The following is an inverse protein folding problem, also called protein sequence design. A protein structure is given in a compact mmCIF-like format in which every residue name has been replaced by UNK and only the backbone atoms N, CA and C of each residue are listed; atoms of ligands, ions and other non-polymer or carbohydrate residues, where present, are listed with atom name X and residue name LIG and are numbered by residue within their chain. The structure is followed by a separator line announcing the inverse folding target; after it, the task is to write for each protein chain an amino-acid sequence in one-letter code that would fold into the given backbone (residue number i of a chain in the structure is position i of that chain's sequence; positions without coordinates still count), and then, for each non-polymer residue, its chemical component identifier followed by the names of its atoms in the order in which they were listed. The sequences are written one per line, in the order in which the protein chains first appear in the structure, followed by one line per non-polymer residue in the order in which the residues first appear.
data_IF_053039645352
#
_entry.id   IF_053039645352
#
_cell.length_a   1.000
_cell.length_b   1.000
_cell.length_c   1.000
_cell.angle_alpha   90.00
_cell.angle_beta   90.00
_cell.angle_gamma   90.00
#
_symmetry.space_group_name_H-M   'P 1'
#
loop_
_entity.id
_entity.type
_entity.pdbx_description
1 polymer ?
#
# COMPACT_ATOMS: atom_id res chain seq x y z
N UNK A 1 -16.49 -9.97 11.34
CA UNK A 1 -16.05 -10.85 10.99
C UNK A 1 -16.21 -12.18 10.77
N UNK A 2 -16.29 -13.08 9.74
CA UNK A 2 -16.86 -13.89 9.27
C UNK A 2 -16.56 -15.41 9.70
N UNK A 3 -17.59 -16.11 9.13
CA UNK A 3 -17.11 -18.02 10.01
C UNK A 3 -15.56 -18.60 9.83
N UNK A 4 -15.36 -18.01 8.52
CA UNK A 4 -14.59 -18.88 7.54
C UNK A 4 -12.99 -18.49 7.97
N UNK A 5 -13.07 -16.77 8.13
CA UNK A 5 -12.25 -16.34 8.55
C UNK A 5 -11.65 -16.37 9.74
N UNK A 6 -12.50 -16.36 10.73
CA UNK A 6 -12.22 -17.07 12.09
C UNK A 6 -11.55 -18.82 12.38
N UNK A 7 -11.95 -19.42 11.44
CA UNK A 7 -11.48 -20.80 11.61
C UNK A 7 -10.43 -20.83 10.53
N UNK A 8 -10.06 -20.03 9.65
CA UNK A 8 -8.45 -19.58 8.76
C UNK A 8 -7.41 -19.17 9.84
N UNK A 9 -8.20 -18.23 10.89
CA UNK A 9 -6.78 -17.70 11.84
C UNK A 9 -6.45 -19.42 13.32
N UNK A 10 -7.56 -19.88 13.52
CA UNK A 10 -7.56 -21.04 14.52
C UNK A 10 -6.65 -22.06 13.73
N UNK A 11 -7.07 -21.98 12.62
CA UNK A 11 -5.82 -23.57 11.60
C UNK A 11 -4.90 -22.85 11.27
N UNK A 12 -4.44 -22.05 11.17
CA UNK A 12 -2.99 -21.31 10.68
C UNK A 12 -2.61 -20.95 12.38
N UNK A 13 -2.80 -21.14 13.49
CA UNK A 13 -2.44 -20.92 14.84
C UNK A 13 -1.88 -22.35 15.07
N UNK A 14 -2.66 -23.48 14.76
CA UNK A 14 -2.45 -24.95 14.73
C UNK A 14 -1.95 -25.93 13.68
N UNK A 15 -1.21 -25.36 12.97
CA UNK A 15 -0.91 -25.53 11.19
C UNK A 15 0.89 -26.53 11.68
N UNK A 16 1.12 -27.54 11.62
CA UNK A 16 2.36 -27.70 11.14
C UNK A 16 2.63 -28.40 10.29
N UNK A 17 3.80 -28.10 9.84
CA UNK A 17 4.57 -27.26 10.29
C UNK A 17 4.33 -25.90 10.28
N UNK A 18 4.61 -25.07 11.58
CA UNK A 18 3.90 -23.22 11.23
C UNK A 18 3.84 -22.94 10.05
N UNK A 19 2.56 -22.10 9.38
CA UNK A 19 3.06 -21.27 8.11
C UNK A 19 3.62 -20.07 8.12
N UNK A 20 4.71 -19.95 7.67
CA UNK A 20 5.78 -18.35 7.23
C UNK A 20 4.13 -17.37 7.72
N UNK A 21 5.00 -16.00 8.10
CA UNK A 21 3.89 -14.84 8.30
C UNK A 21 3.67 -14.60 6.94
N UNK A 22 3.84 -14.32 5.70
CA UNK A 22 3.10 -14.17 4.55
C UNK A 22 2.11 -15.10 4.34
N UNK A 23 2.63 -16.65 4.57
CA UNK A 23 1.56 -17.46 3.96
C UNK A 23 0.24 -17.32 5.17
N UNK A 24 0.69 -16.96 6.40
CA UNK A 24 -0.61 -16.26 7.34
C UNK A 24 -1.35 -15.42 6.82
N UNK A 25 -0.80 -14.26 6.14
CA UNK A 25 -1.79 -12.95 5.80
C UNK A 25 -2.41 -13.45 4.43
N UNK A 26 -1.66 -14.36 3.46
CA UNK A 26 -2.57 -14.83 2.17
C UNK A 26 -3.94 -15.51 2.88
N UNK A 27 -3.53 -16.50 3.92
CA UNK A 27 -4.62 -17.23 4.45
C UNK A 27 -6.16 -16.51 4.78
N UNK A 28 -5.18 -15.33 5.68
CA UNK A 28 -6.66 -14.21 5.71
C UNK A 28 -6.99 -13.72 4.69
N UNK A 29 -6.70 -13.57 3.74
CA UNK A 29 -7.39 -12.95 2.19
C UNK A 29 -7.90 -13.30 1.91
N UNK A 30 -7.36 -15.42 1.39
CA UNK A 30 -8.27 -15.95 1.00
C UNK A 30 -9.21 -16.26 1.75
N UNK A 31 -9.12 -16.87 2.90
CA UNK A 31 -10.28 -16.64 3.98
C UNK A 31 -11.06 -15.49 3.88
N UNK A 32 -10.95 -14.80 3.51
CA UNK A 32 -12.15 -13.53 3.62
C UNK A 32 -13.14 -13.92 1.97
N UNK A 33 -12.05 -13.93 1.14
CA UNK A 33 -12.70 -14.17 -0.26
C UNK A 33 -13.85 -15.23 -0.13
N UNK A 34 -13.19 -16.53 0.61
CA UNK A 34 -14.18 -18.01 0.94
C UNK A 34 -15.33 -17.85 2.05
N UNK A 35 -15.24 -16.58 2.92
CA UNK A 35 -16.76 -15.66 3.60
C UNK A 35 -17.50 -15.47 2.70
N UNK A 36 -16.69 -14.73 1.35
CA UNK A 36 -18.03 -13.99 0.56
C UNK A 36 -18.39 -14.98 -0.47
N UNK A 37 -17.41 -16.32 -1.15
CA UNK A 37 -18.23 -17.17 -1.39
C UNK A 37 -19.44 -18.10 -0.69
N UNK A 38 -18.96 -18.48 0.26
CA UNK A 38 -20.23 -19.04 1.21
C UNK A 38 -21.13 -18.25 1.61
N UNK A 39 -21.41 -17.51 1.76
CA UNK A 39 -22.45 -16.71 1.23
C UNK A 39 -23.13 -16.43 0.73
N UNK A 40 -22.84 -16.31 -0.72
CA UNK A 40 -23.30 -16.49 -1.85
C UNK A 40 -24.04 -17.69 -2.08
N UNK A 41 -23.34 -18.89 -1.79
CA UNK A 41 -23.76 -20.43 -1.86
C UNK A 41 -24.63 -20.90 -1.14
N UNK A 42 -24.48 -20.10 0.26
CA UNK A 42 -25.32 -20.79 1.15
C UNK A 42 -26.40 -20.23 1.44
N UNK A 43 -26.24 -18.38 1.64
CA UNK A 43 -27.48 -17.71 1.96
C UNK A 43 -28.03 -17.28 0.39
N UNK A 44 -27.35 -16.94 -0.84
CA UNK A 44 -27.69 -16.66 -1.75
C UNK A 44 -27.64 -14.72 -2.51
N UNK A 45 -26.37 -14.79 -0.95
CA UNK A 45 -25.74 -13.11 -1.37
C UNK A 45 -25.51 -12.68 -2.67
N UNK A 46 -25.91 -12.06 -3.58
CA UNK A 46 -25.63 -12.02 -4.72
C UNK A 46 -24.62 -10.44 -4.48
N UNK A 47 -24.49 -9.93 -3.41
CA UNK A 47 -23.65 -8.68 -3.16
C UNK A 47 -22.82 -9.54 -2.48
N UNK A 48 -22.07 -10.53 -1.79
CA UNK A 48 -21.42 -11.16 -1.64
C UNK A 48 -20.69 -11.46 -2.81
N UNK A 49 -21.11 -12.52 -3.76
CA UNK A 49 -20.59 -12.54 -5.23
C UNK A 49 -19.73 -11.53 -5.75
N UNK A 50 -20.76 -10.44 -6.09
CA UNK A 50 -20.40 -9.07 -6.52
C UNK A 50 -19.11 -8.57 -6.29
N UNK A 51 -18.94 -8.36 -4.65
CA UNK A 51 -17.55 -8.16 -3.84
C UNK A 51 -16.53 -8.40 -4.67
N UNK A 52 -16.81 -10.36 -4.93
CA UNK A 52 -15.74 -11.05 -5.01
C UNK A 52 -15.35 -10.60 -6.58
N UNK A 53 -15.88 -10.53 -7.40
CA UNK A 53 -15.97 -10.39 -9.07
C UNK A 53 -15.51 -9.22 -9.22
N UNK A 54 -15.47 -7.98 -8.38
CA UNK A 54 -15.07 -6.79 -8.35
C UNK A 54 -13.69 -6.89 -8.01
N UNK A 55 -13.20 -7.54 -7.05
CA UNK A 55 -11.41 -7.72 -6.89
C UNK A 55 -11.07 -8.75 -8.09
N UNK A 56 -11.82 -9.59 -8.57
CA UNK A 56 -11.26 -10.64 -9.78
C UNK A 56 -10.70 -9.29 -10.96
N UNK A 57 -11.48 -8.26 -11.13
CA UNK A 57 -11.65 -7.53 -12.92
C UNK A 57 -10.55 -6.46 -12.18
N UNK A 58 -9.41 -6.68 -11.08
CA UNK A 58 -8.75 -5.48 -11.02
C UNK A 58 -7.25 -6.20 -11.57
N UNK A 59 -6.63 -5.21 -11.69
CA UNK A 59 -4.77 -6.14 -12.50
C UNK A 59 -4.15 -6.49 -11.44
N UNK A 60 -3.33 -7.97 -12.28
CA UNK A 60 -3.24 -7.90 -13.68
C UNK A 60 -4.01 -8.76 -14.18
N UNK A 61 -4.56 -8.85 -15.42
CA UNK A 61 -5.57 -9.28 -16.46
C UNK A 61 -4.68 -10.54 -16.04
N UNK A 62 -5.69 -11.89 -15.65
CA UNK A 62 -4.96 -13.38 -15.20
C UNK A 62 -6.46 -13.93 -16.55
N UNK A 63 -5.30 -15.03 -16.99
CA UNK A 63 -6.62 -15.75 -18.32
C UNK A 63 -7.08 -17.02 -17.13
N UNK A 64 -8.08 -17.84 -18.25
CA UNK A 64 -8.83 -18.21 -17.57
C UNK A 64 -7.79 -19.89 -17.02
N UNK A 65 -6.85 -19.87 -17.65
CA UNK A 65 -6.18 -20.81 -17.11
C UNK A 65 -4.81 -21.02 -16.22
N UNK A 66 -5.06 -19.29 -15.65
CA UNK A 66 -4.19 -18.54 -15.19
C UNK A 66 -3.02 -18.06 -15.53
N UNK A 67 -2.99 -17.46 -16.69
CA UNK A 67 -1.88 -16.78 -17.95
C UNK A 67 -1.74 -15.40 -17.23
N UNK A 68 -0.66 -15.07 -16.58
CA UNK A 68 -0.50 -13.48 -16.19
C UNK A 68 -0.42 -13.78 -14.81
N UNK A 69 -0.48 -14.60 -13.92
CA UNK A 69 -0.23 -15.01 -12.75
C UNK A 69 1.55 -15.32 -12.68
N UNK A 70 2.36 -14.62 -11.44
CA UNK A 70 3.25 -14.93 -11.51
C UNK A 70 3.71 -15.88 -10.22
N UNK A 71 4.45 -17.01 -11.22
CA UNK A 71 5.53 -17.80 -10.23
C UNK A 71 4.73 -17.70 -8.57
N UNK A 72 5.16 -17.02 -8.31
CA UNK A 72 5.08 -16.61 -6.77
C UNK A 72 3.52 -16.68 -6.13
N UNK A 73 2.94 -16.31 -7.21
CA UNK A 73 1.34 -16.23 -6.03
C UNK A 73 0.79 -17.58 -6.74
N UNK A 74 1.33 -18.05 -7.80
CA UNK A 74 1.04 -20.08 -8.32
C UNK A 74 1.20 -20.89 -6.39
N UNK A 75 2.67 -20.51 -6.89
CA UNK A 75 3.19 -21.18 -5.62
C UNK A 75 2.46 -21.09 -4.08
N UNK A 76 2.31 -20.00 -3.74
CA UNK A 76 1.84 -19.53 -2.32
C UNK A 76 0.58 -20.22 -2.57
N UNK A 77 -0.53 -19.82 -3.31
CA UNK A 77 -1.52 -20.79 -3.54
C UNK A 77 -1.85 -22.41 -3.52
N UNK A 78 -0.77 -22.50 -3.95
CA UNK A 78 -0.44 -24.49 -3.47
C UNK A 78 -0.22 -24.55 -2.47
N UNK A 79 0.71 -23.99 -1.36
CA UNK A 79 1.13 -23.71 -0.25
C UNK A 79 -0.13 -24.03 1.12
N UNK A 80 -0.89 -22.70 0.61
CA UNK A 80 -1.87 -21.86 1.40
C UNK A 80 -2.93 -22.90 1.33
N UNK A 81 -3.29 -23.37 0.00
CA UNK A 81 -4.79 -23.92 -0.10
C UNK A 81 -5.54 -25.39 1.01
N UNK A 82 -4.39 -26.08 1.73
CA UNK A 82 -4.65 -27.02 2.39
C UNK A 82 -5.39 -26.19 4.42
N UNK A 83 -5.06 -25.32 4.05
CA UNK A 83 -4.94 -24.77 5.55
C UNK A 83 -6.31 -24.32 5.31
N UNK A 84 -6.90 -23.79 3.70
CA UNK A 84 -7.44 -23.08 4.10
C UNK A 84 -9.19 -23.94 3.31
N UNK A 85 -8.81 -25.43 2.93
CA UNK A 85 -9.77 -26.32 2.92
C UNK A 85 -9.73 -26.87 4.18
N UNK A 86 -8.99 -26.96 4.74
CA UNK A 86 -9.19 -27.43 6.56
C UNK A 86 -9.91 -26.11 6.71
N UNK A 87 -10.15 -25.17 6.81
CA UNK A 87 -11.25 -23.70 7.75
C UNK A 87 -12.60 -23.66 7.23
N UNK A 88 -12.51 -24.34 6.03
CA UNK A 88 -13.67 -24.32 5.09
C UNK A 88 -14.59 -24.93 5.61
N UNK A 89 -13.39 -26.50 5.57
CA UNK A 89 -14.15 -27.81 6.18
C UNK A 89 -15.15 -28.06 7.75
N UNK A 90 -14.24 -27.39 8.19
CA UNK A 90 -14.21 -27.34 9.87
C UNK A 90 -15.49 -26.23 9.53
N UNK A 91 -16.38 -25.35 9.13
CA UNK A 91 -17.11 -24.41 8.67
C UNK A 91 -18.14 -24.88 8.13
N UNK A 92 -18.10 -26.10 7.43
CA UNK A 92 -19.27 -26.96 6.60
C UNK A 92 -19.49 -28.26 7.39
N UNK A 93 -18.34 -28.52 8.21
CA UNK A 93 -18.93 -29.88 9.29
C UNK A 93 -20.06 -28.87 10.49
N UNK A 94 -19.91 -28.07 10.60
CA UNK A 94 -20.74 -27.22 11.67
C UNK A 94 -22.01 -26.35 10.90
N UNK A 95 -22.22 -26.61 9.62
CA UNK A 95 -23.05 -26.13 9.07
C UNK A 95 -24.56 -27.13 9.35
N UNK A 96 -25.41 -27.92 9.16
CA UNK A 96 -26.20 -29.17 8.15
C UNK A 96 -26.60 -28.88 6.94
N UNK A 97 -26.07 -28.00 6.64
CA UNK A 97 -25.86 -27.86 4.94
C UNK A 97 -24.93 -29.04 4.24
N UNK A 98 -25.22 -29.81 4.46
CA UNK A 98 -24.75 -31.03 3.61
C UNK A 98 -25.15 -31.11 2.25
N UNK A 99 -24.35 -30.19 1.56
CA UNK A 99 -24.57 -29.95 0.33
C UNK A 99 -23.37 -30.97 -0.61
N UNK A 100 -24.12 -31.91 -1.16
CA UNK A 100 -23.57 -33.05 -1.45
C UNK A 100 -22.13 -32.60 -2.30
N UNK A 101 -20.89 -32.52 -1.83
CA UNK A 101 -19.65 -32.55 -2.16
C UNK A 101 -18.88 -31.55 -2.98
N UNK A 102 -19.77 -30.51 -3.43
CA UNK A 102 -19.49 -29.62 -4.45
C UNK A 102 -18.87 -28.44 -3.39
N UNK A 103 -19.75 -28.27 -2.45
CA UNK A 103 -19.53 -27.34 -1.46
C UNK A 103 -18.07 -26.83 -0.52
N UNK A 104 -17.01 -27.41 -0.39
CA UNK A 104 -15.91 -27.52 -0.16
C UNK A 104 -15.10 -25.94 -1.35
N UNK A 105 -15.09 -26.97 -2.58
CA UNK A 105 -14.39 -26.45 -3.48
C UNK A 105 -15.33 -25.17 -4.27
N UNK A 106 -16.18 -25.28 -4.02
CA UNK A 106 -17.14 -23.65 -4.59
C UNK A 106 -16.56 -22.65 -3.12
N UNK A 107 -16.54 -23.09 -2.14
CA UNK A 107 -16.25 -21.55 -1.14
C UNK A 107 -14.47 -21.54 -1.09
N UNK A 108 -13.92 -22.79 -0.55
CA UNK A 108 -12.29 -22.84 -0.84
C UNK A 108 -11.79 -22.22 -2.07
N UNK A 109 -12.12 -22.11 -3.05
CA UNK A 109 -11.84 -21.92 -4.71
C UNK A 109 -10.93 -23.04 -5.00
N UNK A 110 -10.36 -23.18 -6.19
CA UNK A 110 -9.46 -24.21 -6.88
C UNK A 110 -7.82 -23.31 -6.57
N UNK A 111 -6.65 -23.84 -6.84
CA UNK A 111 -5.38 -23.64 -7.02
C UNK A 111 -5.11 -22.29 -8.13
N UNK A 112 -5.90 -21.90 -9.07
CA UNK A 112 -5.81 -21.23 -10.16
C UNK A 112 -6.74 -19.92 -9.87
N UNK A 113 -8.18 -20.01 -9.06
CA UNK A 113 -8.94 -19.07 -8.72
C UNK A 113 -7.85 -18.38 -7.37
N UNK A 114 -7.16 -19.25 -6.24
CA UNK A 114 -6.59 -18.77 -5.26
C UNK A 114 -5.45 -18.36 -5.57
N UNK A 115 -4.33 -18.31 -6.58
CA UNK A 115 -3.37 -17.52 -6.85
C UNK A 115 -3.89 -16.19 -8.12
N UNK A 116 -5.03 -16.68 -8.78
CA UNK A 116 -5.39 -15.21 -9.40
C UNK A 116 -5.86 -14.33 -7.91
N UNK A 117 -6.37 -14.57 -7.16
CA UNK A 117 -6.82 -13.73 -5.99
C UNK A 117 -5.58 -13.10 -5.77
N UNK A 118 -4.58 -13.54 -5.38
CA UNK A 118 -3.52 -13.48 -4.55
C UNK A 118 -2.72 -12.35 -5.30
N UNK A 119 -2.85 -12.70 -6.97
CA UNK A 119 -2.10 -11.79 -7.62
C UNK A 119 -2.87 -10.29 -7.82
N UNK A 120 -4.10 -10.11 -7.38
CA UNK A 120 -4.76 -9.18 -7.02
C UNK A 120 -4.39 -8.33 -5.67
N UNK A 121 -4.09 -8.85 -4.76
CA UNK A 121 -4.17 -8.84 -3.58
C UNK A 121 -2.68 -8.13 -3.54
N UNK A 122 -1.41 -8.54 -4.28
CA UNK A 122 -0.06 -8.05 -4.06
C UNK A 122 -0.14 -7.17 -4.77
N UNK A 123 -0.98 -6.56 -5.83
CA UNK A 123 -1.01 -5.17 -6.83
C UNK A 123 -1.95 -4.49 -6.42
N UNK A 124 -3.07 -4.86 -5.64
CA UNK A 124 -3.99 -3.86 -5.49
C UNK A 124 -4.18 -3.77 -3.58
N UNK A 125 -3.72 -4.26 -2.83
CA UNK A 125 -3.37 -3.92 -1.38
C UNK A 125 -2.89 -2.96 -0.78
N UNK A 126 -3.74 -2.18 -0.01
CA UNK A 126 -3.72 -1.10 0.79
C UNK A 126 -3.07 -1.29 2.33
N UNK A 127 -1.79 -1.01 2.56
CA UNK A 127 -1.43 -0.87 4.04
C UNK A 127 -2.37 -0.55 4.93
N UNK A 128 -3.06 -0.88 5.91
CA UNK A 128 -3.85 -0.33 6.76
C UNK A 128 -2.91 0.00 7.98
N UNK A 129 -2.70 1.60 8.44
CA UNK A 129 -2.30 2.19 9.65
C UNK A 129 -2.75 2.17 10.52
N UNK A 130 -2.23 1.52 11.75
CA UNK A 130 -2.34 2.28 12.87
C UNK A 130 -2.82 3.36 13.25
N UNK A 131 -3.25 3.58 14.96
CA UNK A 131 -3.51 5.10 15.13
C UNK A 131 -2.41 5.42 15.85
N UNK A 132 -2.01 6.55 15.17
CA UNK A 132 -0.93 7.45 16.22
C UNK A 132 -1.20 7.49 17.47
N UNK A 133 -0.20 6.91 18.38
CA UNK A 133 0.07 7.24 19.79
C UNK A 133 0.15 8.38 20.27
N UNK A 134 0.18 9.48 19.47
CA UNK A 134 0.02 10.84 20.00
C UNK A 134 -0.67 11.87 20.85
N UNK A 135 -2.10 10.80 21.07
CA UNK A 135 -3.46 11.52 21.42
C UNK A 135 -3.49 12.49 22.71
N UNK A 136 -2.45 11.60 23.40
CA UNK A 136 -2.66 12.30 25.46
C UNK A 136 -1.29 13.25 25.97
N UNK A 137 -0.70 13.06 25.02
CA UNK A 137 0.60 14.21 25.19
C UNK A 137 1.62 13.71 26.60
N UNK A 138 1.35 12.51 26.57
CA UNK A 138 2.10 11.23 27.14
C UNK A 138 3.71 11.61 26.71
N UNK A 139 4.89 11.91 27.17
CA UNK A 139 5.98 11.62 26.31
C UNK A 139 6.57 10.06 26.99
N UNK A 140 6.54 9.05 25.98
CA UNK A 140 7.17 7.62 26.25
C UNK A 140 8.30 7.85 25.83
N UNK A 141 9.25 7.84 27.14
CA UNK A 141 10.63 8.14 27.54
C UNK A 141 11.38 6.86 26.43
N UNK A 142 11.12 5.81 25.13
CA UNK A 142 10.79 4.82 24.81
C UNK A 142 11.26 5.28 23.56
N UNK A 143 12.77 5.52 22.94
CA UNK A 143 13.16 5.90 21.62
C UNK A 143 12.92 4.54 20.40
N UNK A 144 11.59 3.47 21.24
CA UNK A 144 11.58 2.60 20.32
C UNK A 144 10.04 3.04 19.70
N UNK A 145 9.80 3.36 17.93
CA UNK A 145 8.85 2.85 17.27
C UNK A 145 7.64 3.41 17.55
N UNK A 146 7.60 5.02 17.88
CA UNK A 146 6.50 5.93 17.77
C UNK A 146 6.07 5.98 15.96
N UNK A 147 6.01 5.41 15.10
CA UNK A 147 5.88 4.80 14.19
C UNK A 147 4.60 4.44 13.85
N UNK A 148 3.31 4.88 12.87
CA UNK A 148 2.22 4.29 12.61
C UNK A 148 2.51 3.44 11.89
N UNK A 149 2.31 1.69 12.22
CA UNK A 149 2.53 0.81 12.17
C UNK A 149 1.52 0.10 11.22
N UNK A 150 1.70 -0.68 10.14
CA UNK A 150 0.92 -1.06 9.49
C UNK A 150 0.18 -2.48 9.95
N UNK A 151 -1.16 -2.47 10.03
CA UNK A 151 -1.48 -3.35 11.34
C UNK A 151 -2.52 -4.65 10.26
N UNK A 152 -2.32 -4.11 8.81
CA UNK A 152 -2.90 -5.65 7.88
C UNK A 152 -2.90 -4.61 6.22
N UNK A 153 -3.22 -5.54 5.76
CA UNK A 153 -4.19 -5.09 4.41
C UNK A 153 -5.14 -4.91 4.05
N UNK A 154 -6.05 -4.30 3.24
CA UNK A 154 -7.34 -4.38 2.41
C UNK A 154 -7.10 -4.30 1.25
N UNK A 155 -8.33 -4.37 0.57
CA UNK A 155 -8.46 -4.49 -1.18
C UNK A 155 -9.63 -3.33 -1.25
N UNK A 156 -9.60 -2.36 -2.04
CA UNK A 156 -10.53 -1.37 -2.40
C UNK A 156 -11.07 -1.02 -3.57
N UNK A 157 -11.79 -1.98 -4.39
CA UNK A 157 -12.45 -1.90 -5.56
C UNK A 157 -12.21 -0.17 -6.28
N UNK A 158 -12.56 0.69 -5.69
CA UNK A 158 -12.63 1.53 -6.58
C UNK A 158 -11.20 2.79 -6.60
N UNK A 159 -10.63 2.20 -5.39
CA UNK A 159 -9.22 3.20 -4.93
C UNK A 159 -8.10 2.81 -5.94
N UNK A 160 -8.31 0.82 -5.97
CA UNK A 160 -7.49 0.21 -6.76
C UNK A 160 -7.46 0.73 -8.41
N UNK A 161 -7.94 1.60 -8.65
CA UNK A 161 -8.35 2.15 -10.02
C UNK A 161 -7.71 3.46 -10.42
N UNK A 162 -6.86 3.93 -9.48
CA UNK A 162 -6.45 5.26 -9.68
C UNK A 162 -4.60 5.02 -9.57
N UNK A 163 -4.30 5.49 -10.54
CA UNK A 163 -3.08 5.50 -11.15
C UNK A 163 -1.89 6.23 -10.09
N UNK A 164 -0.47 5.60 -10.41
CA UNK A 164 0.31 6.16 -9.77
C UNK A 164 0.98 7.41 -10.36
N UNK A 165 1.26 8.35 -9.65
CA UNK A 165 2.27 9.14 -9.84
C UNK A 165 3.09 9.72 -8.76
N UNK A 166 4.24 10.01 -8.67
CA UNK A 166 5.43 10.68 -7.88
C UNK A 166 4.74 12.16 -7.33
N UNK A 167 3.97 12.71 -8.45
CA UNK A 167 3.36 13.81 -8.11
C UNK A 167 1.89 13.70 -8.43
N UNK A 168 1.27 13.15 -7.12
CA UNK A 168 0.00 12.80 -7.32
C UNK A 168 -1.16 14.30 -6.96
N UNK A 169 -2.43 14.07 -7.40
CA UNK A 169 -3.08 14.85 -7.33
C UNK A 169 -3.92 14.98 -6.12
N UNK A 170 -4.17 13.71 -5.36
CA UNK A 170 -4.63 13.29 -4.10
C UNK A 170 -4.03 12.60 -3.56
N UNK A 171 -4.48 13.14 -2.04
CA UNK A 171 -3.96 12.13 -0.79
C UNK A 171 -4.68 11.25 -0.39
N UNK A 172 -3.99 9.82 -0.02
CA UNK A 172 -5.10 8.90 0.81
C UNK A 172 -4.96 8.86 2.01
N UNK A 173 -6.26 8.77 2.73
CA UNK A 173 -6.32 9.14 4.11
C UNK A 173 -7.32 7.99 4.51
N UNK A 174 -6.80 7.25 5.25
CA UNK A 174 -7.55 5.72 5.68
C UNK A 174 -8.40 6.00 7.21
N UNK A 175 -9.27 5.17 7.71
CA UNK A 175 -10.30 5.42 8.65
C UNK A 175 -10.24 4.58 10.01
N UNK A 176 -9.23 3.72 9.92
CA UNK A 176 -9.07 2.44 10.85
C UNK A 176 -9.23 2.20 12.14
N UNK A 177 -8.71 3.69 12.57
CA UNK A 177 -8.79 3.64 14.10
C UNK A 177 -9.92 3.86 14.85
N UNK A 178 -11.17 4.63 13.93
CA UNK A 178 -12.33 4.58 14.77
C UNK A 178 -12.48 5.71 16.28
N UNK A 179 -11.35 6.49 16.99
CA UNK A 179 -11.37 7.07 17.88
C UNK A 179 -12.11 8.56 17.42
N UNK A 180 -13.31 8.15 17.15
CA UNK A 180 -14.24 9.42 16.53
C UNK A 180 -13.84 10.71 17.76
N UNK A 181 -13.25 10.62 18.64
CA UNK A 181 -12.92 11.66 19.73
C UNK A 181 -11.50 12.68 19.84
N UNK A 182 -10.66 11.89 18.43
CA UNK A 182 -9.55 13.27 18.67
C UNK A 182 -9.75 14.41 17.43
N UNK A 183 -9.53 15.53 17.81
CA UNK A 183 -9.58 16.60 17.33
C UNK A 183 -8.51 16.78 16.02
N UNK A 184 -7.94 15.15 15.96
CA UNK A 184 -6.40 15.56 15.07
C UNK A 184 -6.47 14.92 13.89
N UNK A 185 -8.20 14.24 13.77
CA UNK A 185 -8.70 13.97 12.34
C UNK A 185 -9.59 13.88 12.24
N UNK A 186 -9.82 15.49 11.34
CA UNK A 186 -10.87 16.70 11.47
C UNK A 186 -11.76 15.73 10.57
N UNK A 187 -11.24 14.68 9.28
CA UNK A 187 -11.51 14.20 8.77
C UNK A 187 -12.81 13.49 9.31
N UNK A 188 -13.60 13.55 10.49
CA UNK A 188 -14.42 12.83 11.35
C UNK A 188 -15.46 13.31 11.73
N UNK A 189 -15.40 15.01 11.36
CA UNK A 189 -16.51 15.62 11.71
C UNK A 189 -17.37 15.34 10.75
N UNK A 190 -18.68 15.05 10.81
CA UNK A 190 -20.15 15.08 10.02
C UNK A 190 -20.26 16.17 9.94
N UNK A 191 -20.33 16.43 8.42
CA UNK A 191 -20.34 17.23 7.37
C UNK A 191 -22.12 18.07 8.00
N UNK A 192 -21.53 19.30 8.13
CA UNK A 192 -23.03 19.97 7.95
C UNK A 192 -24.20 19.54 7.51
N UNK A 193 -23.77 19.14 6.19
CA UNK A 193 -24.30 18.94 5.12
C UNK A 193 -25.79 17.48 5.56
N UNK A 194 -25.19 16.77 6.39
CA UNK A 194 -26.06 15.46 7.00
C UNK A 194 -25.18 13.87 6.54
N UNK A 195 -24.55 14.02 6.13
CA UNK A 195 -23.51 12.80 6.01
C UNK A 195 -22.83 12.59 7.06
N UNK A 196 -23.49 11.11 7.02
CA UNK A 196 -22.71 10.35 7.91
C UNK A 196 -20.94 10.53 7.82
N UNK A 197 -20.42 10.55 9.38
CA UNK A 197 -18.67 10.13 9.54
C UNK A 197 -18.67 8.96 8.60
N UNK A 198 -17.19 8.79 7.68
CA UNK A 198 -16.74 7.58 7.52
C UNK A 198 -16.86 6.30 7.67
N UNK A 199 -17.46 5.57 7.66
CA UNK A 199 -16.88 4.40 8.07
C UNK A 199 -15.38 3.74 8.70
N UNK A 200 -15.15 3.08 9.45
CA UNK A 200 -13.99 2.59 10.45
C UNK A 200 -13.39 1.50 8.90
N UNK A 201 -13.59 1.47 8.37
CA UNK A 201 -13.05 0.51 6.96
C UNK A 201 -13.04 0.90 5.74
N UNK A 202 -13.14 2.60 5.60
CA UNK A 202 -13.49 3.59 4.40
C UNK A 202 -12.09 4.14 4.39
N UNK A 203 -11.74 4.00 3.11
CA UNK A 203 -10.31 5.02 2.51
C UNK A 203 -11.00 5.98 1.91
N UNK A 204 -9.97 7.11 1.82
CA UNK A 204 -10.83 8.36 0.90
C UNK A 204 -9.87 8.99 0.12
N UNK A 205 -9.97 9.80 -1.25
CA UNK A 205 -8.45 10.10 -2.04
C UNK A 205 -9.30 11.79 -1.78
N UNK A 206 -8.35 12.56 -1.52
CA UNK A 206 -8.83 13.65 -0.57
C UNK A 206 -7.57 15.04 -2.10
N UNK A 207 -8.10 15.66 -2.76
CA UNK A 207 -7.98 16.25 -3.67
C UNK A 207 -6.79 17.23 -3.24
N UNK A 208 -5.56 17.45 -3.54
CA UNK A 208 -4.20 17.82 -2.58
C UNK A 208 -4.56 19.43 -3.05
N UNK A 209 -5.01 20.18 -4.38
CA UNK A 209 -5.23 20.63 -5.37
C UNK A 209 -6.81 21.11 -5.97
N UNK A 210 -6.95 21.80 -6.81
CA UNK A 210 -8.02 21.68 -7.84
C UNK A 210 -7.71 20.93 -8.61
N UNK A 211 -7.99 20.18 -9.34
CA UNK A 211 -7.85 18.85 -10.17
C UNK A 211 -8.70 19.25 -11.36
N UNK A 212 -8.64 19.87 -12.39
CA UNK A 212 -9.64 20.59 -13.49
C UNK A 212 -10.10 18.99 -14.15
N UNK A 213 -11.45 19.66 -14.52
CA UNK A 213 -12.09 18.61 -15.62
C UNK A 213 -11.27 17.93 -16.94
N UNK A 214 -11.23 16.44 -16.43
CA UNK A 214 -10.61 15.71 -17.65
C UNK A 214 -9.26 15.19 -17.35
N UNK A 215 -8.62 15.87 -16.05
CA UNK A 215 -7.26 15.33 -15.59
C UNK A 215 -7.42 14.00 -14.86
N UNK A 216 -6.65 12.85 -14.91
CA UNK A 216 -6.34 11.79 -14.15
C UNK A 216 -6.40 12.33 -12.72
N UNK A 217 -7.17 11.22 -11.96
CA UNK A 217 -7.03 11.37 -10.50
C UNK A 217 -5.65 10.34 -10.53
N UNK A 218 -4.45 10.90 -9.77
CA UNK A 218 -3.51 9.87 -9.55
C UNK A 218 -3.07 10.14 -8.05
N UNK A 219 -2.19 9.05 -7.44
CA UNK A 219 -2.16 8.92 -5.94
C UNK A 219 -0.93 8.38 -5.99
N UNK A 220 0.28 8.93 -5.13
CA UNK A 220 1.40 7.44 -5.15
C UNK A 220 0.96 6.55 -4.26
N UNK A 221 1.99 5.79 -4.77
CA UNK A 221 1.74 4.20 -4.39
C UNK A 221 2.93 4.25 -2.99
N UNK A 222 3.94 4.72 -3.22
CA UNK A 222 5.20 4.97 -2.44
C UNK A 222 5.61 6.51 -1.79
N UNK A 223 6.37 6.72 -0.57
CA UNK A 223 6.69 7.69 0.02
C UNK A 223 7.40 8.90 -0.97
N UNK A 224 6.39 9.99 -1.06
CA UNK A 224 6.94 10.81 -2.01
C UNK A 224 8.21 11.60 -1.98
N UNK A 225 8.95 11.31 -0.49
CA UNK A 225 10.01 11.75 -0.07
C UNK A 225 11.13 10.89 -0.89
N UNK A 226 11.04 9.86 -1.25
CA UNK A 226 11.93 8.29 -1.59
C UNK A 226 13.22 9.27 -2.94
N UNK A 227 13.87 8.69 -3.21
CA UNK A 227 14.64 9.22 -4.40
C UNK A 227 14.34 8.45 -5.85
N UNK A 228 14.59 8.88 -6.63
CA UNK A 228 14.25 8.88 -7.90
C UNK A 228 14.61 7.31 -8.07
N UNK A 229 15.40 7.21 -8.04
CA UNK A 229 15.93 5.62 -8.21
C UNK A 229 15.44 4.74 -7.03
N UNK A 230 15.18 4.60 -6.20
CA UNK A 230 14.31 3.75 -5.38
C UNK A 230 12.77 3.87 -5.52
N UNK A 231 12.38 4.87 -6.23
CA UNK A 231 10.92 4.92 -6.21
C UNK A 231 10.57 4.35 -7.74
N UNK A 232 11.45 4.49 -8.54
CA UNK A 232 11.42 3.33 -10.07
C UNK A 232 11.52 1.80 -9.67
N UNK A 233 12.67 1.61 -8.66
CA UNK A 233 12.78 0.17 -8.55
C UNK A 233 11.68 -0.33 -7.72
N UNK A 234 11.46 0.30 -6.76
CA UNK A 234 10.00 -0.62 -6.44
C UNK A 234 8.91 -0.58 -7.34
N UNK A 235 8.25 0.58 -7.66
CA UNK A 235 7.30 0.41 -8.70
C UNK A 235 7.57 -0.69 -10.01
N UNK A 236 8.75 -1.03 -9.94
CA UNK A 236 8.86 -2.33 -11.36
C UNK A 236 9.17 -3.82 -10.16
N UNK A 237 9.66 -3.49 -9.33
CA UNK A 237 9.63 -4.82 -8.71
C UNK A 237 8.12 -5.18 -7.97
N UNK A 238 7.17 -4.53 -7.76
CA UNK A 238 6.01 -4.20 -6.68
C UNK A 238 5.24 -4.25 -7.76
N UNK A 239 5.05 -3.60 -9.07
CA UNK A 239 3.83 -3.28 -9.73
C UNK A 239 3.88 -3.32 -11.18
N UNK A 240 5.54 -4.24 -11.55
CA UNK A 240 5.52 -4.29 -12.72
C UNK A 240 5.26 -3.05 -14.02
N UNK A 241 5.58 -1.88 -13.54
CA UNK A 241 5.40 -0.36 -14.29
C UNK A 241 6.88 0.00 -14.24
N UNK A 242 7.63 1.01 -15.01
CA UNK A 242 8.09 2.10 -14.70
C UNK A 242 7.61 3.58 -14.95
N UNK A 243 8.18 3.97 -14.38
CA UNK A 243 7.01 5.48 -14.08
C UNK A 243 7.52 6.26 -14.75
N UNK A 244 6.57 7.20 -15.82
CA UNK A 244 7.14 8.15 -16.44
C UNK A 244 6.45 9.55 -16.10
N UNK A 245 5.86 9.85 -15.09
CA UNK A 245 5.21 11.21 -14.40
C UNK A 245 6.11 12.26 -14.72
N UNK A 246 5.79 13.55 -14.96
CA UNK A 246 6.51 14.34 -15.36
C UNK A 246 7.87 14.37 -14.00
N UNK A 247 7.66 14.10 -12.77
CA UNK A 247 8.66 14.30 -11.88
C UNK A 247 9.73 13.15 -12.16
N UNK A 248 9.21 12.02 -12.55
CA UNK A 248 10.46 10.86 -12.63
C UNK A 248 11.03 11.40 -14.33
N UNK A 249 10.34 12.00 -15.29
CA UNK A 249 11.14 12.26 -16.45
C UNK A 249 11.81 13.49 -16.10
N UNK A 250 11.83 14.89 -15.31
CA UNK A 250 13.07 15.49 -14.79
C UNK A 250 13.91 14.85 -13.86
N UNK A 251 13.70 13.87 -13.05
CA UNK A 251 14.31 13.75 -12.06
C UNK A 251 15.41 12.46 -12.51
N UNK A 252 14.91 11.68 -13.52
CA UNK A 252 15.76 11.05 -14.19
C UNK A 252 16.73 11.47 -15.44
N UNK A 253 16.37 12.51 -15.92
CA UNK A 253 17.48 13.54 -16.43
C UNK A 253 18.67 13.80 -15.79
N UNK A 254 18.42 14.62 -14.96
CA UNK A 254 19.25 14.94 -13.35
C UNK A 254 20.04 13.94 -13.52
N UNK A 255 19.77 12.82 -12.89
CA UNK A 255 20.22 11.62 -12.65
C UNK A 255 21.57 11.35 -13.58
N UNK A 256 20.79 11.24 -14.87
CA UNK A 256 22.29 10.98 -16.12
C UNK A 256 23.06 12.16 -16.00
N UNK A 257 22.75 13.06 -16.15
CA UNK A 257 23.55 14.07 -15.98
C UNK A 257 24.69 14.39 -14.95
N UNK A 258 24.11 13.84 -13.92
CA UNK A 258 24.83 13.61 -12.63
C UNK A 258 25.66 12.22 -12.26
N UNK A 259 25.52 11.47 -13.11
CA UNK A 259 25.98 10.42 -13.42
C UNK A 259 25.62 9.20 -11.94
N UNK A 260 24.36 9.32 -11.53
CA UNK A 260 24.00 8.74 -10.55
C UNK A 260 22.65 7.88 -11.10
N UNK A 261 22.57 6.97 -10.23
CA UNK A 261 21.17 6.06 -10.41
C UNK A 261 20.16 6.60 -10.96
N UNK A 262 19.47 6.21 -11.99
CA UNK A 262 17.60 6.48 -12.52
C UNK A 262 17.14 5.65 -11.76
N UNK A 263 17.90 4.17 -11.29
CA UNK A 263 16.92 3.25 -10.97
C UNK A 263 16.70 2.19 -12.04
N UNK A 264 16.77 2.62 -13.49
CA UNK A 264 16.75 1.79 -14.78
C UNK A 264 17.71 0.53 -14.47
N UNK A 265 19.23 0.90 -14.08
CA UNK A 265 20.28 -0.09 -13.43
C UNK A 265 19.33 -1.53 -13.77
N UNK A 266 19.22 -2.63 -14.69
CA UNK A 266 18.65 -4.49 -14.62
C UNK A 266 19.73 -5.00 -13.53
N UNK A 267 19.83 -5.17 -12.31
CA UNK A 267 20.82 -5.07 -11.37
C UNK A 267 20.41 -6.75 -11.00
N UNK A 268 21.57 -7.07 -10.43
CA UNK A 268 21.76 -8.83 -9.90
C UNK A 268 20.15 -8.86 -8.98
N UNK A 269 19.94 -8.51 -8.72
CA UNK A 269 18.63 -8.74 -8.21
C UNK A 269 17.55 -9.15 -8.83
N UNK A 270 16.98 -8.20 -10.02
CA UNK A 270 16.05 -8.76 -11.31
C UNK A 270 16.26 -9.99 -11.45
N UNK A 271 18.02 -10.88 -11.14
CA UNK A 271 18.09 -11.91 -12.23
C UNK A 271 18.35 -13.31 -10.68
N UNK A 272 18.12 -12.46 -9.47
CA UNK A 272 18.12 -13.34 -8.56
C UNK A 272 16.50 -13.58 -7.84
N UNK A 273 15.81 -12.39 -7.88
CA UNK A 273 14.72 -12.55 -7.81
C UNK A 273 14.02 -13.79 -8.85
N UNK A 274 14.10 -13.51 -10.23
CA UNK A 274 13.81 -14.72 -11.01
C UNK A 274 14.08 -15.91 -10.82
N UNK A 275 15.26 -16.07 -10.73
CA UNK A 275 15.64 -17.63 -10.31
C UNK A 275 14.94 -17.92 -8.59
N UNK A 276 14.82 -17.53 -7.78
CA UNK A 276 14.22 -17.56 -6.53
C UNK A 276 12.26 -17.88 -6.80
N UNK A 277 11.97 -17.11 -7.75
CA UNK A 277 11.05 -17.81 -8.30
C UNK A 277 10.62 -18.58 -8.91
N UNK A 278 11.58 -18.84 -10.16
CA UNK A 278 11.63 -20.06 -10.95
C UNK A 278 11.95 -21.38 -9.80
N UNK A 279 12.70 -21.56 -9.05
CA UNK A 279 13.08 -22.73 -8.24
C UNK A 279 11.72 -23.03 -6.78
N UNK A 280 10.83 -22.13 -6.87
CA UNK A 280 9.14 -22.15 -6.09
C UNK A 280 9.86 -22.59 -4.77
N UNK A 281 10.90 -21.97 -3.72
CA UNK A 281 11.36 -22.03 -2.77
C UNK A 281 11.03 -20.85 -1.93
N UNK A 282 9.96 -20.75 -1.00
CA UNK A 282 9.50 -19.48 -0.25
C UNK A 282 10.92 -18.81 0.67
N UNK A 283 11.68 -20.28 1.33
CA UNK A 283 12.76 -19.42 1.89
C UNK A 283 13.91 -18.36 0.75
N UNK A 284 14.14 -19.51 -0.43
CA UNK A 284 15.30 -18.34 -1.39
C UNK A 284 14.37 -17.16 -1.66
N UNK A 285 12.67 -17.38 -2.08
CA UNK A 285 12.53 -15.61 -2.23
C UNK A 285 12.24 -15.20 -1.08
N UNK A 286 12.09 -15.57 0.11
CA UNK A 286 12.08 -14.67 1.62
C UNK A 286 13.80 -13.71 1.45
N UNK A 287 14.72 -15.34 1.25
CA UNK A 287 16.21 -14.28 1.09
C UNK A 287 16.11 -13.27 -0.05
N UNK A 288 15.33 -13.35 -1.27
CA UNK A 288 15.79 -12.65 -2.27
C UNK A 288 15.72 -11.02 -1.80
N UNK A 289 14.19 -11.53 -1.22
CA UNK A 289 13.09 -10.08 -0.90
C UNK A 289 14.40 -9.30 -0.03
N UNK A 290 14.67 -10.47 1.54
CA UNK A 290 15.59 -9.38 1.97
C UNK A 290 16.66 -9.10 1.65
N UNK A 291 17.60 -9.44 0.50
CA UNK A 291 18.78 -9.40 0.03
C UNK A 291 18.43 -8.07 -1.07
N UNK A 292 17.57 -7.84 -1.12
CA UNK A 292 16.52 -6.91 -1.85
C UNK A 292 16.70 -5.44 -1.35
N UNK A 293 16.31 -5.47 -0.72
CA UNK A 293 15.93 -4.68 0.81
C UNK A 293 16.92 -4.15 2.05
N UNK A 294 18.07 -4.81 1.35
CA UNK A 294 19.44 -4.49 1.84
C UNK A 294 20.35 -3.98 0.62
N UNK A 295 20.40 -4.28 -0.17
CA UNK A 295 20.36 -3.30 -1.69
C UNK A 295 19.78 -1.87 -1.11
N UNK A 296 18.88 -1.93 -1.55
CA UNK A 296 17.98 -0.65 -1.19
C UNK A 296 18.45 -0.15 -0.25
N UNK A 297 18.80 -0.41 0.82
CA UNK A 297 18.97 0.32 2.07
C UNK A 297 20.76 1.19 1.85
N UNK A 298 21.62 -0.11 1.00
CA UNK A 298 22.99 0.59 1.01
C UNK A 298 22.93 1.67 0.07
N UNK A 299 22.07 1.29 -1.19
CA UNK A 299 21.91 2.21 -2.34
C UNK A 299 21.74 3.43 -1.62
N UNK A 300 20.60 3.62 -0.91
CA UNK A 300 20.51 4.95 -0.07
C UNK A 300 21.70 5.67 0.94
N UNK A 301 21.98 4.80 1.09
CA UNK A 301 23.35 5.35 2.16
C UNK A 301 24.27 5.83 1.48
N UNK A 302 24.33 5.24 0.20
CA UNK A 302 25.66 5.06 -0.67
C UNK A 302 25.21 6.89 -1.43
N UNK A 303 23.78 6.79 -1.23
CA UNK A 303 23.15 8.50 -2.49
C UNK A 303 23.59 9.43 -1.10
N UNK A 304 23.04 9.07 -0.06
CA UNK A 304 22.84 10.14 0.70
C UNK A 304 24.65 10.30 1.57
N UNK A 305 25.99 9.51 1.18
CA UNK A 305 26.66 10.18 1.34
C UNK A 305 27.52 11.03 0.77
N UNK A 306 27.15 10.82 -0.73
CA UNK A 306 27.66 11.19 -1.86
C UNK A 306 27.08 12.74 -2.20
N UNK A 307 25.72 12.91 -1.73
CA UNK A 307 24.91 14.24 -1.44
C UNK A 307 25.88 15.14 -0.57
N UNK A 308 26.05 14.52 0.52
CA UNK A 308 26.59 14.65 1.64
C UNK A 308 28.06 15.51 1.28
N UNK A 309 29.08 15.11 0.44
CA UNK A 309 30.22 14.92 -0.43
C UNK A 309 29.88 16.05 -0.92
N UNK A 310 29.22 16.35 -1.71
CA UNK A 310 29.20 17.44 -2.65
C UNK A 310 29.68 18.97 -2.00
N UNK A 311 30.35 19.43 -3.15
CA UNK A 311 30.89 21.15 -2.93
C UNK A 311 30.02 21.57 -2.82
N UNK A 312 30.12 22.81 -2.42
CA UNK A 312 28.97 24.18 -2.52
C UNK A 312 28.40 24.34 -3.65
N UNK A 313 29.37 24.52 -4.95
CA UNK A 313 28.96 24.99 -6.24
C UNK A 313 28.61 23.89 -6.84
N UNK A 314 28.97 22.57 -6.47
CA UNK A 314 27.57 21.41 -7.27
C UNK A 314 26.62 21.63 -6.47
N UNK A 315 25.92 21.63 -4.88
CA UNK A 315 25.09 21.79 -4.50
C UNK A 315 24.09 23.08 -5.33
N UNK A 316 24.86 24.45 -5.22
CA UNK A 316 24.21 25.21 -5.92
C UNK A 316 23.69 25.27 -7.50
N UNK A 317 24.17 24.56 -8.24
CA UNK A 317 24.12 23.91 -9.39
C UNK A 317 23.05 23.10 -9.33
N UNK A 318 22.67 22.64 -8.54
CA UNK A 318 21.78 21.21 -8.04
C UNK A 318 20.75 21.76 -7.88
N UNK A 319 20.39 22.56 -7.32
CA UNK A 319 19.38 23.60 -6.92
C UNK A 319 18.65 24.56 -7.92
N UNK A 320 19.52 25.10 -8.50
CA UNK A 320 19.15 26.20 -9.28
C UNK A 320 18.50 25.74 -11.00
N UNK A 321 18.70 24.39 -10.58
CA UNK A 321 17.81 23.79 -11.70
C UNK A 321 16.36 22.67 -11.62
N UNK A 322 16.09 23.06 -10.05
CA UNK A 322 14.75 22.82 -9.52
C UNK A 322 13.94 23.89 -10.58
N UNK A 323 13.27 23.42 -11.12
CA UNK A 323 11.71 24.41 -11.12
C UNK A 323 10.93 24.83 -9.94
N UNK A 324 11.17 26.24 -9.79
CA UNK A 324 10.09 26.37 -8.76
C UNK A 324 8.74 26.04 -8.02
N UNK A 325 7.58 25.42 -9.28
CA UNK A 325 6.69 24.96 -9.07
C UNK A 325 6.89 23.70 -8.04
N UNK A 326 7.85 22.92 -9.07
CA UNK A 326 8.70 21.62 -8.16
C UNK A 326 8.81 21.98 -7.00
N UNK A 327 9.44 22.50 -6.46
CA UNK A 327 9.97 23.35 -5.05
C UNK A 327 8.77 23.38 -4.60
N UNK A 328 8.07 24.44 -4.68
CA UNK A 328 6.74 24.68 -4.10
C UNK A 328 5.61 23.43 -3.63
N UNK A 329 5.42 22.97 -4.22
CA UNK A 329 5.12 21.28 -4.15
C UNK A 329 5.62 20.69 -2.92
N UNK A 330 6.78 20.48 -2.64
CA UNK A 330 7.08 19.93 -1.86
C UNK A 330 6.72 20.23 -0.66
N UNK A 331 7.52 21.74 -0.60
CA UNK A 331 7.26 22.81 0.71
C UNK A 331 5.65 22.45 1.25
N UNK A 332 4.63 22.87 0.09
CA UNK A 332 3.61 23.35 0.35
C UNK A 332 2.47 21.77 0.64
N UNK A 333 2.90 20.42 0.28
CA UNK A 333 2.14 19.75 0.67
C UNK A 333 3.06 18.03 0.91
N UNK A 334 4.14 18.24 1.27
CA UNK A 334 4.91 17.19 2.55
C UNK A 334 4.84 17.87 3.90
N UNK A 335 4.47 16.68 4.58
CA UNK A 335 4.49 16.86 5.99
C UNK A 335 5.86 17.31 6.67
N UNK A 336 5.61 18.21 7.53
CA UNK A 336 7.14 18.97 7.99
C UNK A 336 7.45 18.22 9.56
N UNK A 337 6.80 17.34 9.60
CA UNK A 337 7.11 16.51 11.12
C UNK A 337 8.37 15.58 10.90
N UNK A 338 9.85 15.69 10.90
CA UNK A 338 10.46 15.14 10.82
C UNK A 338 10.79 13.66 10.44
N UNK A 339 11.11 13.11 9.87
CA UNK A 339 10.54 11.25 9.46
C UNK A 339 9.65 10.93 9.19
N UNK A 340 8.30 11.69 9.10
CA UNK A 340 7.22 11.52 9.09
C UNK A 340 6.99 10.92 7.22
N UNK A 341 7.45 11.97 6.53
CA UNK A 341 7.19 11.86 4.81
C UNK A 341 5.71 11.55 4.30
N UNK A 342 4.81 12.13 4.98
CA UNK A 342 3.52 11.81 4.84
C UNK A 342 2.99 13.23 3.65
N UNK A 343 1.89 12.88 2.89
CA UNK A 343 1.54 14.21 2.24
C UNK A 343 0.00 14.59 3.15
N UNK A 344 0.72 15.83 2.36
CA UNK A 344 -0.98 16.78 3.33
C UNK A 344 -1.88 17.45 2.33
N UNK A 345 -2.97 17.03 2.79
CA UNK A 345 -3.85 17.78 1.82
C UNK A 345 -5.01 18.18 3.27
N UNK A 346 -6.15 19.74 2.38
CA UNK A 346 -7.16 20.00 3.02
C UNK A 346 -8.15 19.36 3.45
N UNK A 347 -8.57 18.97 4.72
CA UNK A 347 -9.39 17.81 5.09
C UNK A 347 -10.96 17.82 4.34
N UNK A 348 -11.15 19.13 4.24
CA UNK A 348 -12.34 19.81 3.56
C UNK A 348 -12.52 20.96 2.33
N UNK A 349 -13.25 21.08 1.88
CA UNK A 349 -13.10 22.27 0.58
C UNK A 349 -13.38 23.67 1.35
N UNK A 350 -13.48 23.97 2.76
CA UNK A 350 -13.75 25.46 3.24
C UNK A 350 -11.93 24.66 4.66
N UNK A 351 -11.39 23.71 4.20
CA UNK A 351 -10.53 24.42 5.52
C UNK A 351 -9.29 25.24 5.52
N UNK A 352 -8.86 25.98 6.20
CA UNK A 352 -8.01 26.63 6.39
C UNK A 352 -6.40 26.16 6.78
N UNK A 353 -6.57 24.76 6.92
CA UNK A 353 -4.98 23.79 6.99
C UNK A 353 -5.07 22.68 6.49
N UNK A 354 -3.81 22.34 6.48
CA UNK A 354 -3.70 20.62 5.62
C UNK A 354 -3.60 19.89 6.50
N UNK A 355 -3.76 18.68 6.42
CA UNK A 355 -3.75 17.65 7.47
C UNK A 355 -3.14 16.48 7.05
N UNK A 356 -2.00 16.09 7.50
CA UNK A 356 -0.90 15.01 6.97
C UNK A 356 -2.08 13.28 6.38
N UNK A 357 -1.68 12.67 6.05
CA UNK A 357 -2.76 11.45 5.95
C UNK A 357 -1.66 10.48 6.55
N UNK A 358 -0.85 10.60 6.43
CA UNK A 358 0.25 9.95 7.68
C UNK A 358 0.19 10.24 9.02
N UNK A 359 0.63 11.04 9.55
CA UNK A 359 0.60 11.29 11.22
C UNK A 359 -0.62 12.30 11.37
N UNK A 360 -1.39 12.48 10.50
CA UNK A 360 -2.46 13.71 11.30
C UNK A 360 -2.06 15.02 11.79
N UNK A 361 -0.68 15.53 11.78
CA UNK A 361 -0.26 16.78 11.53
C UNK A 361 -1.05 17.38 11.06
N UNK A 362 -1.07 19.35 11.45
CA UNK A 362 -1.71 19.98 10.89
C UNK A 362 -1.05 21.02 10.58
N UNK A 363 -1.02 21.80 9.27
CA UNK A 363 -0.31 23.02 9.13
C UNK A 363 -1.19 23.92 8.66
N UNK A 364 -1.45 25.07 8.95
CA UNK A 364 -2.13 25.85 8.90
C UNK A 364 -1.49 27.18 7.72
N UNK A 365 -1.89 27.83 6.75
CA UNK A 365 -1.31 29.06 6.05
C UNK A 365 -0.06 29.98 6.83
N UNK A 366 -0.56 30.78 7.93
CA UNK A 366 0.38 31.21 8.57
C UNK A 366 2.02 30.81 9.14
N UNK A 367 1.68 28.98 9.72
CA UNK A 367 2.94 28.62 9.94
C UNK A 367 3.80 28.01 8.51
N UNK A 368 2.73 27.36 7.04
CA UNK A 368 3.42 27.42 6.30
C UNK A 368 4.51 28.83 5.68
N UNK A 369 3.94 29.72 5.72
CA UNK A 369 4.64 31.14 5.25
C UNK A 369 5.61 31.39 6.45
N UNK A 370 5.52 31.66 7.32
CA UNK A 370 6.30 31.04 8.42
C UNK A 370 7.98 30.23 8.19
N UNK A 371 7.82 29.10 7.93
CA UNK A 371 8.50 28.07 7.03
C UNK A 371 9.50 28.38 5.88
N UNK A 372 8.29 29.21 5.06
CA UNK A 372 9.22 29.97 3.77
C UNK A 372 9.86 30.88 4.28
N UNK A 373 9.67 31.93 4.68
CA UNK A 373 10.78 32.74 5.30
C UNK A 373 11.66 32.26 6.26
N UNK A 374 11.77 31.26 6.81
CA UNK A 374 12.73 30.80 7.72
C UNK A 374 13.54 29.94 6.90
N UNK A 375 13.42 29.44 5.67
CA UNK A 375 14.25 28.74 4.84
C UNK A 375 15.07 29.42 3.70
N UNK A 376 14.20 30.84 3.88
CA UNK A 376 14.94 31.85 2.48
C UNK A 376 16.13 32.56 2.94
N UNK A 377 16.52 32.30 4.80
CA UNK A 377 17.54 32.91 5.19
C UNK A 377 18.92 32.70 5.23
#
# INVERSE_FOLDING_TARGET
HGAVVCAAERVASAWRPPLSAPDRERLRFLGACAELRRAHVVNGDARARARLDAVLRLCPDVGPAGEGIDPREASAAERVRPALEAAVQAIIASTEANTAGGGLRAIAGDAVENAALLAKETKNAFGVMAAHHRADGSHSNDDSDDDRRVRGGAVYELASRVNHACFPNVARFDNFDGVLTSPSHEFHVPRRDGANPPGPTELRLVAIDKIPAGCEVTMSYLPVSESCARRRRRLRNTFGFGCDCERCVIECAWAREDGTATGDEGGAFEDASRRAREARDEAAELEADAYADALDRESNELEETANRSLDDAERTRRADRIPATYALWFVRNMCPVDGCGGTLAPPHVTADHMTCNYCGARRGDEEFFRRLDAGAG
#
